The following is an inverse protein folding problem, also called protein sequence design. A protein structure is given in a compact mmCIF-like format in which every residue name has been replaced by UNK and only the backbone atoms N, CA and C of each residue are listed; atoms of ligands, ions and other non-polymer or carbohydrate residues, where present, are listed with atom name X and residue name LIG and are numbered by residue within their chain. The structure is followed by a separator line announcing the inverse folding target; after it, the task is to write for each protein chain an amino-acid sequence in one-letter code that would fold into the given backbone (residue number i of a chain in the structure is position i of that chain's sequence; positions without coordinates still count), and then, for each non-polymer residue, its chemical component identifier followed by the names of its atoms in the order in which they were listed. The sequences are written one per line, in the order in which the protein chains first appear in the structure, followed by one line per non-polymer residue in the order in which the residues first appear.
data_IF_270189294031
#
_entry.id   IF_270189294031
#
_cell.length_a   1.000
_cell.length_b   1.000
_cell.length_c   1.000
_cell.angle_alpha   90.00
_cell.angle_beta   90.00
_cell.angle_gamma   90.00
#
_symmetry.space_group_name_H-M   'P 1'
#
loop_
_entity.id
_entity.type
_entity.pdbx_description
1 polymer ?
#
# COMPACT_ATOMS: atom_id res chain seq x y z
N UNK A 1 9.32 11.99 -4.66
CA UNK A 1 8.68 13.21 -5.94
C UNK A 1 7.54 13.27 -4.82
N UNK A 2 7.15 14.58 -4.89
CA UNK A 2 5.56 14.98 -4.51
C UNK A 2 5.21 15.77 -5.77
N UNK A 3 4.07 15.28 -5.94
CA UNK A 3 3.38 16.21 -7.48
C UNK A 3 2.74 17.44 -6.92
N UNK A 4 3.40 18.44 -6.51
CA UNK A 4 2.19 19.91 -6.65
C UNK A 4 3.12 20.92 -7.10
N UNK A 5 4.31 20.35 -7.96
CA UNK A 5 5.14 21.59 -8.46
C UNK A 5 4.37 22.54 -9.50
N UNK A 6 3.76 23.48 -9.42
CA UNK A 6 2.74 24.43 -10.47
C UNK A 6 1.59 24.55 -10.16
N UNK A 7 0.72 24.21 -9.37
CA UNK A 7 -0.73 24.85 -9.10
C UNK A 7 -0.89 25.80 -7.88
N UNK A 8 -0.96 26.69 -8.55
CA UNK A 8 -1.19 28.06 -8.27
C UNK A 8 -3.03 28.59 -6.78
N UNK A 9 -3.72 27.70 -7.62
CA UNK A 9 -4.79 27.56 -7.41
C UNK A 9 -4.73 26.36 -5.95
N UNK A 10 -5.96 26.53 -4.91
CA UNK A 10 -5.88 25.65 -3.82
C UNK A 10 -5.88 24.79 -3.98
N UNK A 11 -4.20 23.59 -4.39
CA UNK A 11 -4.14 21.86 -4.14
C UNK A 11 -3.57 21.54 -3.22
N UNK A 12 -4.33 20.54 -2.08
CA UNK A 12 -3.65 20.07 -0.75
C UNK A 12 -2.97 19.16 -1.04
N UNK A 13 -1.65 18.93 -0.55
CA UNK A 13 -0.74 17.97 -1.27
C UNK A 13 -1.08 17.17 -0.73
N UNK A 14 -1.80 15.54 -0.94
CA UNK A 14 -1.74 14.20 -0.56
C UNK A 14 -0.23 13.79 -0.08
N UNK A 15 -0.07 13.92 0.99
CA UNK A 15 1.28 13.14 1.58
C UNK A 15 0.99 11.76 1.90
N UNK A 16 1.09 10.91 1.15
CA UNK A 16 1.24 8.86 1.51
C UNK A 16 2.76 9.44 2.21
N UNK A 17 2.67 8.78 3.61
CA UNK A 17 3.53 8.63 4.16
C UNK A 17 4.95 8.88 3.85
N UNK A 18 5.87 9.86 4.38
CA UNK A 18 6.81 10.27 3.49
C UNK A 18 8.02 9.43 4.86
N UNK A 19 7.90 8.47 5.53
CA UNK A 19 9.08 8.16 5.69
C UNK A 19 9.69 6.63 5.16
N UNK A 20 10.20 6.95 3.65
CA UNK A 20 10.89 5.91 3.21
C UNK A 20 12.14 5.38 4.44
N UNK A 21 12.72 5.88 5.29
CA UNK A 21 13.58 5.34 6.32
C UNK A 21 12.51 4.70 7.64
N UNK A 22 11.84 4.84 7.57
CA UNK A 22 10.49 4.43 8.67
C UNK A 22 10.62 3.05 9.11
N UNK A 23 10.44 2.64 10.34
CA UNK A 23 10.02 0.86 10.74
C UNK A 23 9.50 -0.06 9.47
N UNK A 24 10.19 -0.83 9.52
CA UNK A 24 9.23 -1.55 8.69
C UNK A 24 8.71 -2.65 9.27
N UNK A 25 7.26 -3.00 9.15
CA UNK A 25 6.70 -4.72 9.31
C UNK A 25 6.65 -5.48 8.61
N UNK A 26 7.63 -6.48 9.08
CA UNK A 26 8.08 -7.33 8.17
C UNK A 26 7.38 -8.69 8.76
N UNK A 27 6.96 -9.77 7.80
CA UNK A 27 6.04 -10.89 8.59
C UNK A 27 7.21 -12.43 7.12
N UNK A 28 7.14 -13.10 7.99
CA UNK A 28 7.88 -14.58 7.76
C UNK A 28 7.10 -15.01 6.42
N UNK A 29 8.00 -15.17 5.51
CA UNK A 29 7.46 -15.97 4.19
C UNK A 29 6.65 -17.02 3.88
N UNK A 30 6.58 -18.07 5.36
CA UNK A 30 5.26 -18.64 5.05
C UNK A 30 4.29 -18.34 5.44
N UNK A 31 4.02 -17.46 6.25
CA UNK A 31 3.08 -16.48 6.78
C UNK A 31 2.27 -15.94 6.00
N UNK A 32 3.13 -15.07 4.94
CA UNK A 32 2.71 -14.46 3.74
C UNK A 32 2.21 -15.13 2.50
N UNK A 33 3.03 -15.84 2.27
CA UNK A 33 2.13 -17.33 1.19
C UNK A 33 0.74 -17.91 1.93
N UNK A 34 0.51 -18.25 3.19
CA UNK A 34 -0.74 -18.60 3.72
C UNK A 34 -1.66 -17.51 3.26
N UNK A 35 -1.60 -16.46 3.74
CA UNK A 35 -2.54 -15.19 3.57
C UNK A 35 -3.18 -14.81 1.93
N UNK A 36 -1.85 -14.89 1.13
CA UNK A 36 -2.36 -14.74 -0.38
C UNK A 36 -2.70 -16.00 -1.15
N UNK A 37 -2.64 -17.34 -0.48
CA UNK A 37 -3.34 -18.48 -0.80
C UNK A 37 -5.02 -18.52 -0.10
N UNK A 38 -5.47 -17.75 0.74
CA UNK A 38 -6.48 -17.73 1.20
C UNK A 38 -7.34 -16.65 0.15
N UNK A 39 -6.80 -15.43 0.30
CA UNK A 39 -7.30 -14.41 -0.42
C UNK A 39 -7.63 -14.72 -2.15
N UNK A 40 -6.59 -15.56 -2.66
CA UNK A 40 -7.13 -16.14 -3.78
C UNK A 40 -8.27 -17.39 -4.03
N UNK A 41 -8.19 -18.13 -2.55
CA UNK A 41 -9.19 -18.78 -2.88
C UNK A 41 -10.79 -18.18 -2.21
N UNK A 42 -10.73 -16.51 -2.09
CA UNK A 42 -11.80 -16.30 -1.83
C UNK A 42 -12.46 -15.37 -3.20
N UNK A 43 -11.21 -15.10 -3.99
CA UNK A 43 -11.88 -14.59 -5.50
C UNK A 43 -12.31 -16.20 -6.27
N UNK A 44 -12.54 -17.13 -6.22
CA UNK A 44 -13.02 -18.13 -6.49
C UNK A 44 -14.59 -18.32 -6.22
N UNK A 45 -15.01 -17.64 -4.79
CA UNK A 45 -16.13 -17.77 -4.41
C UNK A 45 -16.99 -16.54 -5.41
N UNK A 46 -17.33 -16.87 -6.51
CA UNK A 46 -18.57 -16.08 -7.19
C UNK A 46 -19.43 -16.91 -7.17
N UNK A 47 -20.54 -16.26 -6.60
CA UNK A 47 -22.14 -16.74 -6.78
C UNK A 47 -22.24 -17.20 -8.19
#
# INVERSE_FOLDING_TARGET
MEVAHGFQEAVVPVRDSKAPHGPALCFAAASWAVFIGELKAGQDLRP
#
